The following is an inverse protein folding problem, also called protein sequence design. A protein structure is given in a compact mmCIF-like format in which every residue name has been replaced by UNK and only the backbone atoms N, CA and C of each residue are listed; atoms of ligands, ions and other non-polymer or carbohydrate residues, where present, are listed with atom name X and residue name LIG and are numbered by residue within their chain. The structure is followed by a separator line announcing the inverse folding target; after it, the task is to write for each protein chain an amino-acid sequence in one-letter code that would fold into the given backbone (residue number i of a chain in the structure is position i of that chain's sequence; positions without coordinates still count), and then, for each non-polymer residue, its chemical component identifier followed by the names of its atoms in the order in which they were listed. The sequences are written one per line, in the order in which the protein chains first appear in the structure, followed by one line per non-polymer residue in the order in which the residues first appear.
data_IF_745867252851
#
_entry.id   IF_745867252851
#
_cell.length_a   1.000
_cell.length_b   1.000
_cell.length_c   1.000
_cell.angle_alpha   90.00
_cell.angle_beta   90.00
_cell.angle_gamma   90.00
#
_symmetry.space_group_name_H-M   'P 1'
#
loop_
_entity.id
_entity.type
_entity.pdbx_description
1 polymer ?
#
# COMPACT_ATOMS: atom_id res chain seq x y z
N UNK A 1 97.47 -60.45 -6.19
CA UNK A 1 96.93 -59.88 -7.04
C UNK A 1 97.52 -59.15 -7.66
N UNK A 2 98.17 -59.00 -9.24
CA UNK A 2 98.58 -58.27 -10.37
C UNK A 2 98.18 -56.41 -9.77
N UNK A 3 99.66 -56.07 -9.16
CA UNK A 3 99.90 -54.98 -8.89
C UNK A 3 99.46 -54.00 -9.88
N UNK A 4 99.59 -53.85 -10.88
CA UNK A 4 98.89 -53.50 -12.41
C UNK A 4 97.91 -52.89 -12.14
N UNK A 5 97.28 -53.28 -12.08
CA UNK A 5 95.38 -53.21 -12.16
C UNK A 5 95.14 -52.29 -10.59
N UNK A 6 95.99 -51.59 -9.17
CA UNK A 6 95.07 -51.03 -8.73
C UNK A 6 95.31 -49.91 -8.89
N UNK A 7 96.24 -49.10 -9.75
CA UNK A 7 95.92 -47.91 -10.59
C UNK A 7 94.76 -47.70 -11.75
N UNK A 8 94.30 -48.41 -12.26
CA UNK A 8 93.09 -48.63 -12.75
C UNK A 8 91.58 -48.88 -11.86
N UNK A 9 92.25 -49.63 -10.36
CA UNK A 9 90.92 -49.25 -9.73
C UNK A 9 90.53 -48.23 -9.04
N UNK A 10 92.04 -47.41 -8.56
CA UNK A 10 91.81 -46.54 -7.74
C UNK A 10 91.38 -45.19 -9.03
N UNK A 11 91.07 -45.31 -10.21
CA UNK A 11 90.75 -44.51 -10.71
C UNK A 11 89.13 -44.67 -10.98
N UNK A 12 89.14 -45.87 -11.55
CA UNK A 12 87.61 -46.45 -11.51
C UNK A 12 86.66 -46.25 -10.07
N UNK A 13 87.29 -46.35 -8.91
CA UNK A 13 87.20 -45.83 -7.82
C UNK A 13 86.55 -44.53 -7.53
N UNK A 14 87.59 -43.31 -7.85
CA UNK A 14 87.06 -41.94 -8.32
C UNK A 14 86.59 -41.82 -8.98
N UNK A 15 86.47 -42.46 -10.35
CA UNK A 15 85.39 -42.04 -10.92
C UNK A 15 83.73 -42.30 -10.52
N UNK A 16 83.79 -43.45 -9.73
CA UNK A 16 82.39 -44.13 -9.55
C UNK A 16 81.82 -42.83 -8.32
N UNK A 17 82.58 -42.44 -7.37
CA UNK A 17 82.78 -41.35 -7.07
C UNK A 17 81.79 -39.74 -7.55
N UNK A 18 82.60 -39.34 -7.96
CA UNK A 18 82.29 -38.45 -9.15
C UNK A 18 81.07 -38.31 -9.82
N UNK A 19 80.76 -39.69 -10.18
CA UNK A 19 79.49 -40.01 -10.87
C UNK A 19 78.77 -40.11 -9.81
N UNK A 20 78.68 -40.46 -8.29
CA UNK A 20 77.65 -40.30 -7.72
C UNK A 20 77.57 -39.16 -6.85
N UNK A 21 78.08 -37.95 -6.85
CA UNK A 21 78.67 -36.72 -6.61
C UNK A 21 77.32 -35.95 -7.68
N UNK A 22 78.11 -35.72 -9.14
CA UNK A 22 77.09 -35.46 -10.04
C UNK A 22 75.72 -35.91 -10.18
N UNK A 23 75.49 -36.70 -9.77
CA UNK A 23 74.45 -37.41 -9.63
C UNK A 23 73.27 -37.06 -8.66
N UNK A 24 73.97 -36.87 -7.42
CA UNK A 24 73.50 -35.80 -6.16
C UNK A 24 72.90 -34.59 -6.66
N UNK A 25 73.89 -33.26 -7.07
CA UNK A 25 74.07 -31.99 -8.02
C UNK A 25 73.01 -32.03 -8.52
N UNK A 26 72.89 -32.91 -9.33
CA UNK A 26 71.81 -32.93 -10.58
C UNK A 26 70.34 -33.27 -9.83
N UNK A 27 70.25 -34.07 -8.60
CA UNK A 27 69.07 -33.88 -8.09
C UNK A 27 68.46 -32.90 -7.09
N UNK A 28 69.06 -31.94 -6.41
CA UNK A 28 69.32 -31.25 -6.11
C UNK A 28 68.89 -30.16 -6.78
N UNK A 29 69.37 -29.84 -7.84
CA UNK A 29 69.28 -29.13 -9.23
C UNK A 29 67.69 -28.56 -9.18
N UNK A 30 67.45 -30.36 -9.64
CA UNK A 30 65.85 -30.59 -10.11
C UNK A 30 64.65 -29.86 -8.71
N UNK A 31 65.16 -30.01 -7.72
CA UNK A 31 64.76 -29.71 -6.34
C UNK A 31 64.35 -28.13 -6.48
N UNK A 32 65.60 -27.46 -6.84
CA UNK A 32 65.51 -25.95 -6.73
C UNK A 32 64.72 -25.41 -7.72
N UNK A 33 64.14 -26.30 -8.92
CA UNK A 33 63.59 -26.00 -10.10
C UNK A 33 62.42 -25.51 -10.06
N UNK A 34 61.99 -24.69 -9.02
CA UNK A 34 60.42 -23.87 -8.94
C UNK A 34 59.65 -23.64 -10.35
N UNK A 35 59.07 -24.92 -11.20
CA UNK A 35 58.23 -25.00 -12.10
C UNK A 35 58.34 -23.90 -12.92
N UNK A 36 57.17 -22.69 -12.04
CA UNK A 36 56.59 -21.55 -12.55
C UNK A 36 56.26 -20.53 -11.08
N UNK A 37 57.29 -19.67 -11.35
CA UNK A 37 57.56 -18.74 -9.60
C UNK A 37 56.09 -17.51 -9.90
N UNK A 38 55.98 -17.13 -11.24
CA UNK A 38 54.89 -16.23 -11.67
C UNK A 38 53.54 -16.83 -11.41
N UNK A 39 53.23 -18.19 -11.31
CA UNK A 39 52.40 -19.26 -11.33
C UNK A 39 51.79 -18.79 -9.90
N UNK A 40 53.15 -19.55 -8.94
CA UNK A 40 52.96 -19.39 -7.58
C UNK A 40 52.53 -18.13 -7.40
N UNK A 41 52.86 -17.03 -7.29
CA UNK A 41 52.73 -15.66 -6.62
C UNK A 41 51.32 -15.31 -7.45
N UNK A 42 50.55 -15.65 -8.69
CA UNK A 42 49.43 -15.42 -8.82
C UNK A 42 48.23 -16.42 -7.89
N UNK A 43 48.91 -17.54 -7.86
CA UNK A 43 47.37 -18.22 -6.64
C UNK A 43 47.34 -17.96 -5.38
N UNK A 44 49.38 -17.27 -4.60
CA UNK A 44 48.81 -16.58 -3.36
C UNK A 44 48.07 -15.38 -3.73
N UNK A 45 48.46 -14.51 -3.96
CA UNK A 45 47.69 -13.18 -4.43
C UNK A 45 45.85 -13.34 -4.82
N UNK A 46 45.71 -14.52 -5.36
CA UNK A 46 44.53 -15.21 -5.40
C UNK A 46 43.99 -15.99 -4.36
N UNK A 47 44.46 -16.54 -3.43
CA UNK A 47 44.06 -17.10 -2.12
C UNK A 47 44.06 -15.40 -0.90
N UNK A 48 44.70 -14.29 -1.10
CA UNK A 48 44.88 -13.49 -0.56
C UNK A 48 43.56 -12.63 -0.91
N UNK A 49 43.19 -12.31 -1.35
CA UNK A 49 41.88 -12.02 -2.48
C UNK A 49 40.48 -12.59 -1.65
N UNK A 50 40.35 -13.50 -1.90
CA UNK A 50 39.52 -14.99 -1.14
C UNK A 50 39.16 -14.47 0.11
N UNK A 51 40.22 -15.11 0.74
CA UNK A 51 40.29 -14.57 2.14
C UNK A 51 40.03 -12.88 2.77
N UNK A 52 40.42 -12.20 2.25
CA UNK A 52 40.52 -10.98 2.35
C UNK A 52 38.79 -10.83 2.04
N UNK A 53 38.40 -11.37 1.39
CA UNK A 53 36.64 -11.01 0.80
C UNK A 53 36.04 -11.70 1.62
N UNK A 54 36.04 -12.93 2.35
CA UNK A 54 36.08 -14.10 3.60
C UNK A 54 35.53 -13.34 4.73
N UNK A 55 36.85 -12.61 5.03
CA UNK A 55 37.07 -11.73 6.31
C UNK A 55 36.17 -10.30 6.17
N UNK A 56 36.11 -9.77 4.75
CA UNK A 56 35.13 -8.61 4.97
C UNK A 56 33.99 -8.43 5.35
N UNK A 57 33.30 -10.15 4.91
CA UNK A 57 32.02 -10.50 5.44
C UNK A 57 31.95 -11.63 6.62
N UNK A 58 33.18 -11.24 7.77
CA UNK A 58 32.64 -12.39 8.79
C UNK A 58 32.40 -13.57 8.29
N UNK A 59 32.61 -14.68 7.19
CA UNK A 59 32.37 -15.60 6.82
C UNK A 59 33.61 -16.80 6.21
N UNK A 60 33.51 -17.84 6.30
CA UNK A 60 34.19 -18.83 5.98
C UNK A 60 34.65 -18.82 4.31
N UNK A 61 36.35 -18.48 3.78
CA UNK A 61 36.09 -19.02 2.45
C UNK A 61 34.99 -19.62 1.49
N UNK A 62 34.90 -20.59 1.56
CA UNK A 62 34.15 -21.98 1.08
C UNK A 62 32.96 -21.29 1.08
N UNK A 63 32.52 -20.29 1.70
CA UNK A 63 30.36 -19.90 1.87
C UNK A 63 30.68 -18.63 1.39
N UNK A 64 31.37 -17.89 0.14
CA UNK A 64 31.60 -16.44 -0.14
C UNK A 64 30.51 -16.90 -1.33
N UNK A 65 30.59 -18.00 -2.11
CA UNK A 65 29.79 -18.44 -3.54
C UNK A 65 28.30 -18.00 -3.12
N UNK A 66 27.83 -19.01 -1.81
CA UNK A 66 26.77 -19.01 -1.05
C UNK A 66 26.23 -17.79 -0.85
N UNK A 67 26.98 -16.14 0.01
CA UNK A 67 26.83 -15.45 0.19
C UNK A 67 26.68 -14.31 -1.09
N UNK A 68 27.48 -14.33 -1.97
CA UNK A 68 27.25 -13.98 -2.98
C UNK A 68 26.09 -13.96 -3.67
N UNK A 69 25.29 -15.28 -4.01
CA UNK A 69 23.66 -15.48 -4.62
C UNK A 69 22.84 -14.91 -3.65
N UNK A 70 23.47 -14.94 -2.17
CA UNK A 70 22.63 -14.39 -0.79
C UNK A 70 22.15 -12.85 -1.43
N UNK A 71 23.33 -12.19 -1.19
CA UNK A 71 23.55 -10.67 -1.54
C UNK A 71 22.56 -10.43 -2.76
N UNK A 72 23.01 -10.88 -4.24
CA UNK A 72 21.98 -10.69 -5.41
C UNK A 72 20.38 -11.11 -5.27
N UNK A 73 20.21 -12.16 -4.39
CA UNK A 73 18.80 -12.32 -4.53
C UNK A 73 18.38 -11.36 -3.14
N UNK A 74 18.91 -10.97 -2.39
CA UNK A 74 18.56 -9.77 -1.50
C UNK A 74 18.70 -8.42 -2.18
N UNK A 75 19.44 -8.02 -3.46
CA UNK A 75 19.25 -6.90 -4.16
C UNK A 75 18.15 -6.61 -5.19
N UNK A 76 18.27 -7.93 -5.61
CA UNK A 76 17.09 -8.14 -6.82
C UNK A 76 15.55 -7.84 -6.24
N UNK A 77 15.53 -8.57 -4.94
CA UNK A 77 13.95 -8.30 -3.83
C UNK A 77 14.02 -7.22 -3.88
N UNK A 78 14.77 -6.06 -3.23
CA UNK A 78 15.04 -4.87 -2.86
C UNK A 78 14.46 -3.86 -4.11
N UNK A 79 15.46 -4.32 -5.31
CA UNK A 79 15.00 -3.51 -6.81
C UNK A 79 13.47 -3.61 -7.00
N UNK A 80 13.11 -4.99 -6.80
CA UNK A 80 11.56 -5.16 -7.40
C UNK A 80 10.53 -4.37 -6.54
N UNK A 81 10.57 -4.24 -5.17
CA UNK A 81 9.81 -3.36 -4.08
C UNK A 81 9.10 -2.43 -4.33
N UNK A 82 10.23 -1.62 -5.46
CA UNK A 82 10.53 0.05 -6.16
C UNK A 82 9.43 0.21 -6.66
N UNK A 83 9.42 -1.13 -8.17
CA UNK A 83 8.62 -1.45 -9.11
C UNK A 83 7.34 -1.56 -8.78
N UNK A 84 6.89 -2.02 -7.11
CA UNK A 84 5.84 -2.20 -6.96
C UNK A 84 4.83 -0.94 -6.41
N UNK A 85 5.91 -0.11 -5.63
CA UNK A 85 5.59 0.76 -5.20
C UNK A 85 4.70 1.78 -6.19
N UNK A 86 5.94 2.14 -7.43
CA UNK A 86 5.11 3.46 -8.63
C UNK A 86 4.17 2.25 -9.10
N UNK A 87 3.75 0.81 -9.20
CA UNK A 87 2.75 0.57 -9.85
C UNK A 87 1.45 0.99 -9.16
N UNK A 88 1.92 0.43 -7.48
CA UNK A 88 0.95 0.74 -6.58
C UNK A 88 -0.01 2.20 -6.25
N UNK A 89 0.82 3.06 -6.61
CA UNK A 89 0.93 4.52 -6.58
C UNK A 89 -0.10 4.83 -7.68
N UNK A 90 -0.02 4.21 -9.40
CA UNK A 90 -0.68 4.41 -10.25
C UNK A 90 -2.00 3.75 -9.99
N UNK A 91 -2.54 2.47 -9.86
CA UNK A 91 -3.43 2.28 -9.08
C UNK A 91 -4.12 3.28 -8.54
N UNK A 92 -4.23 3.37 -7.39
CA UNK A 92 -4.41 4.33 -5.83
C UNK A 92 -4.93 6.02 -6.68
N UNK A 93 -4.04 5.73 -7.87
CA UNK A 93 -4.17 7.50 -8.93
C UNK A 93 -5.49 7.23 -9.48
N UNK A 94 -5.22 5.70 -9.86
CA UNK A 94 -6.62 5.35 -11.04
C UNK A 94 -8.08 5.51 -9.90
N UNK A 95 -7.64 4.69 -8.70
CA UNK A 95 -8.80 4.86 -7.90
C UNK A 95 -9.24 6.34 -7.90
N UNK A 96 -8.80 7.01 -6.99
CA UNK A 96 -8.83 8.17 -7.01
C UNK A 96 -9.79 8.86 -7.76
N UNK A 97 -9.08 8.93 -8.95
CA UNK A 97 -10.33 9.22 -9.93
C UNK A 97 -11.20 8.55 -10.13
N UNK A 98 -11.38 7.54 -10.31
CA UNK A 98 -12.84 6.99 -10.88
C UNK A 98 -13.79 7.11 -9.64
N UNK A 99 -13.02 7.35 -8.18
CA UNK A 99 -14.11 7.43 -6.78
C UNK A 99 -14.54 9.24 -7.16
N UNK A 100 -13.73 9.73 -7.49
CA UNK A 100 -13.90 11.28 -7.84
C UNK A 100 -15.10 11.40 -8.85
N UNK A 101 -15.01 11.05 -10.10
CA UNK A 101 -15.99 10.66 -11.13
C UNK A 101 -17.48 10.14 -10.46
N UNK A 102 -17.51 9.20 -10.11
CA UNK A 102 -18.48 8.47 -9.26
C UNK A 102 -19.32 9.36 -8.57
N UNK A 103 -18.45 9.87 -7.34
CA UNK A 103 -18.63 10.91 -6.09
C UNK A 103 -19.60 12.40 -6.98
N UNK A 104 -19.00 12.94 -7.76
CA UNK A 104 -19.81 14.08 -8.77
C UNK A 104 -20.87 13.75 -9.41
N UNK A 105 -20.92 12.23 -10.08
CA UNK A 105 -22.36 11.73 -10.79
C UNK A 105 -23.43 11.56 -9.29
N UNK A 106 -23.19 11.21 -8.20
CA UNK A 106 -24.16 10.75 -6.98
C UNK A 106 -24.17 12.35 -6.68
N UNK A 107 -23.76 13.08 -6.42
CA UNK A 107 -23.85 14.57 -6.06
C UNK A 107 -24.98 15.42 -7.01
N UNK A 108 -24.62 15.22 -7.99
CA UNK A 108 -25.42 15.97 -8.92
C UNK A 108 -26.80 15.29 -8.55
N UNK A 109 -27.06 13.60 -8.30
CA UNK A 109 -28.18 13.29 -8.71
C UNK A 109 -28.77 13.73 -7.27
N UNK A 110 -27.87 13.75 -6.42
CA UNK A 110 -28.16 14.50 -4.83
C UNK A 110 -28.86 15.56 -4.80
N UNK A 111 -28.31 16.28 -5.46
CA UNK A 111 -28.86 17.86 -5.90
C UNK A 111 -29.89 17.93 -6.33
N UNK A 112 -30.49 17.21 -7.33
CA UNK A 112 -31.55 17.34 -8.05
C UNK A 112 -32.91 16.59 -7.51
N UNK A 113 -32.71 15.38 -6.86
CA UNK A 113 -33.23 14.83 -5.65
C UNK A 113 -33.64 15.57 -4.48
N UNK A 114 -33.28 16.37 -3.86
CA UNK A 114 -32.61 17.23 -2.91
C UNK A 114 -34.04 18.27 -3.04
N UNK A 115 -33.30 19.01 -4.65
CA UNK A 115 -34.69 20.05 -4.97
C UNK A 115 -36.18 19.19 -5.33
N UNK A 116 -36.31 18.61 -5.85
CA UNK A 116 -37.70 17.89 -5.66
C UNK A 116 -38.64 17.47 -4.25
N UNK A 117 -37.43 16.63 -3.40
CA UNK A 117 -38.07 16.29 -2.16
C UNK A 117 -38.04 17.67 -1.27
N UNK A 118 -37.87 18.51 -1.55
CA UNK A 118 -37.62 20.08 -0.68
C UNK A 118 -39.08 20.47 -0.87
N UNK A 119 -38.83 20.78 -2.62
CA UNK A 119 -40.66 21.63 -2.69
C UNK A 119 -42.00 20.51 -2.68
N UNK A 120 -41.64 19.26 -2.52
CA UNK A 120 -42.93 18.36 -2.43
C UNK A 120 -43.24 18.24 -0.90
N UNK A 121 -42.11 18.49 -0.07
CA UNK A 121 -42.39 18.26 1.31
C UNK A 121 -42.81 19.56 2.13
N UNK A 122 -42.51 20.56 1.03
CA UNK A 122 -42.96 22.06 1.45
C UNK A 122 -44.39 22.23 1.10
N UNK A 123 -44.63 21.52 -0.06
CA UNK A 123 -46.02 21.59 -0.18
C UNK A 123 -47.28 20.88 0.82
N UNK A 124 -46.68 19.75 1.42
CA UNK A 124 -47.42 18.77 2.21
C UNK A 124 -47.33 19.51 3.83
N UNK A 125 -46.27 20.37 3.49
CA UNK A 125 -46.51 20.81 4.93
C UNK A 125 -47.58 21.85 5.09
N UNK A 126 -47.66 22.53 3.94
CA UNK A 126 -48.86 23.57 3.90
C UNK A 126 -50.43 23.01 4.07
N UNK A 127 -50.27 22.06 3.79
CA UNK A 127 -51.78 21.00 3.73
C UNK A 127 -51.76 20.56 5.37
N UNK A 128 -50.69 20.11 6.22
CA UNK A 128 -50.56 20.15 7.75
C UNK A 128 -50.63 20.99 8.36
N UNK A 129 -51.29 22.33 8.06
CA UNK A 129 -51.16 23.58 8.97
C UNK A 129 -49.97 24.53 9.23
N UNK A 130 -49.16 24.14 8.72
CA UNK A 130 -47.55 24.62 8.61
C UNK A 130 -47.69 25.82 7.54
N UNK A 131 -49.08 26.44 7.57
CA UNK A 131 -48.59 27.74 6.36
C UNK A 131 -47.46 28.67 6.70
N UNK A 132 -47.05 28.86 5.43
CA UNK A 132 -45.52 29.43 5.61
C UNK A 132 -44.25 28.75 5.88
N UNK A 133 -44.55 28.04 6.17
CA UNK A 133 -43.15 26.72 6.71
C UNK A 133 -42.71 26.62 5.22
N UNK A 134 -41.10 26.26 5.24
CA UNK A 134 -40.67 25.73 4.48
C UNK A 134 -39.34 24.50 4.88
N UNK A 135 -39.27 23.62 3.88
CA UNK A 135 -38.32 22.58 4.37
C UNK A 135 -37.28 23.00 2.78
N UNK A 136 -36.26 22.08 3.02
CA UNK A 136 -34.65 22.28 2.34
C UNK A 136 -33.71 21.26 2.69
N UNK A 137 -33.62 20.32 1.66
CA UNK A 137 -32.45 19.34 1.96
C UNK A 137 -31.14 20.45 1.08
N UNK A 138 -29.80 20.58 2.13
CA UNK A 138 -28.73 21.09 1.88
C UNK A 138 -28.10 20.05 1.58
N UNK A 139 -27.14 19.90 0.23
CA UNK A 139 -26.19 19.20 -0.22
C UNK A 139 -25.05 19.43 -0.17
N UNK A 140 -24.36 20.11 0.75
CA UNK A 140 -22.27 20.45 0.88
C UNK A 140 -21.44 19.33 0.34
N UNK A 141 -20.52 19.48 -0.65
CA UNK A 141 -19.55 18.98 -0.90
C UNK A 141 -18.19 18.58 1.05
N UNK A 142 -18.36 17.79 1.09
CA UNK A 142 -17.23 17.47 2.20
C UNK A 142 -15.84 17.51 1.91
N UNK A 143 -15.21 19.26 2.29
CA UNK A 143 -14.13 18.89 1.99
C UNK A 143 -13.09 18.32 2.66
N UNK A 144 -13.24 17.67 3.80
CA UNK A 144 -12.98 17.14 4.68
C UNK A 144 -12.98 15.62 4.68
N UNK A 145 -13.79 14.93 3.80
CA UNK A 145 -13.91 13.25 3.38
C UNK A 145 -12.56 13.08 2.68
N UNK A 146 -11.73 12.33 3.26
CA UNK A 146 -10.91 11.16 2.14
C UNK A 146 -12.07 10.13 2.09
N UNK A 147 -12.12 9.88 0.92
CA UNK A 147 -13.06 8.34 0.58
C UNK A 147 -13.64 8.09 1.42
N UNK A 148 -14.90 8.25 1.13
CA UNK A 148 -15.84 8.03 1.84
C UNK A 148 -17.33 7.18 1.09
N UNK A 149 -17.21 5.69 1.60
CA UNK A 149 -18.62 4.61 1.28
C UNK A 149 -19.34 5.60 0.91
N UNK A 150 -19.96 6.68 1.58
CA UNK A 150 -21.76 7.34 1.14
C UNK A 150 -21.15 8.17 0.11
N UNK A 151 -20.08 8.52 -0.44
CA UNK A 151 -19.77 9.79 -1.55
C UNK A 151 -19.03 11.07 -1.04
N UNK A 152 -19.05 12.34 -1.38
CA UNK A 152 -18.46 12.80 -0.78
C UNK A 152 -19.35 14.08 -0.46
N UNK A 153 -20.73 14.35 -0.03
CA UNK A 153 -21.85 15.07 -0.05
C UNK A 153 -21.79 14.85 1.69
N UNK A 154 -21.90 15.83 1.92
CA UNK A 154 -22.88 16.21 3.39
C UNK A 154 -24.25 16.66 3.37
N UNK A 155 -25.12 15.62 3.77
CA UNK A 155 -26.52 16.13 3.54
C UNK A 155 -27.05 16.55 5.09
N UNK A 156 -27.68 17.64 4.94
CA UNK A 156 -28.40 18.59 5.73
C UNK A 156 -29.82 18.77 6.07
N UNK A 157 -30.69 18.16 6.50
CA UNK A 157 -32.30 18.44 6.38
C UNK A 157 -32.58 19.91 7.27
N UNK A 158 -32.87 20.71 6.26
CA UNK A 158 -33.45 22.27 7.28
C UNK A 158 -34.71 22.38 7.38
N UNK A 159 -35.62 22.79 8.32
CA UNK A 159 -36.38 23.47 8.35
C UNK A 159 -36.70 24.65 8.99
N UNK A 160 -37.97 25.74 8.14
CA UNK A 160 -38.30 26.76 9.05
C UNK A 160 -40.16 26.41 9.24
N UNK A 161 -40.24 26.86 10.39
CA UNK A 161 -42.14 26.13 10.36
C UNK A 161 -42.70 27.34 10.59
N UNK A 162 -42.40 28.69 10.34
CA UNK A 162 -42.91 29.51 9.92
C UNK A 162 -42.68 31.01 9.47
N UNK A 163 -43.22 31.96 8.59
CA UNK A 163 -43.11 32.73 8.04
C UNK A 163 -41.68 33.54 8.67
N UNK A 164 -40.82 33.57 8.05
CA UNK A 164 -40.05 34.54 8.26
C UNK A 164 -38.89 34.18 9.40
N UNK A 165 -38.94 33.22 9.89
CA UNK A 165 -38.00 32.21 10.25
C UNK A 165 -36.48 31.71 9.29
N UNK A 166 -35.48 31.43 9.93
CA UNK A 166 -34.21 31.12 9.12
C UNK A 166 -34.36 29.62 9.22
N UNK A 167 -34.01 28.83 7.85
CA UNK A 167 -33.88 27.71 7.97
C UNK A 167 -32.94 26.79 9.11
N UNK A 168 -33.62 25.93 10.48
CA UNK A 168 -32.72 25.58 10.89
C UNK A 168 -32.81 23.89 11.14
N UNK A 169 -31.20 23.56 11.48
CA UNK A 169 -31.19 21.70 11.35
C UNK A 169 -32.78 21.08 12.33
N UNK A 170 -33.40 20.17 11.56
CA UNK A 170 -33.89 19.61 12.08
C UNK A 170 -34.37 18.91 13.30
N UNK A 171 -33.00 18.59 13.88
CA UNK A 171 -32.81 18.51 15.17
C UNK A 171 -32.73 19.99 15.92
N UNK A 172 -32.86 20.67 15.63
CA UNK A 172 -33.27 22.08 16.49
C UNK A 172 -34.62 22.50 16.65
N UNK A 173 -35.49 21.73 16.42
CA UNK A 173 -36.72 22.71 16.39
C UNK A 173 -37.53 21.61 16.95
N UNK A 174 -38.04 22.86 17.85
CA UNK A 174 -38.12 22.89 19.59
C UNK A 174 -39.16 22.47 20.00
N UNK A 175 -40.45 22.00 19.14
CA UNK A 175 -42.36 21.37 19.45
C UNK A 175 -41.78 19.77 18.65
N UNK A 176 -42.30 19.06 19.77
CA UNK A 176 -42.64 17.94 19.03
C UNK A 176 -43.76 17.60 18.16
N UNK A 177 -45.12 18.40 18.46
CA UNK A 177 -45.77 18.28 17.35
C UNK A 177 -45.54 18.21 15.94
N UNK A 178 -44.76 19.52 15.78
CA UNK A 178 -43.86 20.19 14.51
C UNK A 178 -42.82 18.99 14.21
N UNK A 179 -42.45 18.77 14.71
CA UNK A 179 -41.53 17.83 14.30
C UNK A 179 -42.33 16.41 13.79
N UNK A 180 -43.50 15.38 14.37
CA UNK A 180 -44.40 15.00 13.68
C UNK A 180 -45.15 15.18 12.89
N UNK A 181 -45.63 16.17 12.46
CA UNK A 181 -46.42 16.80 11.47
C UNK A 181 -45.00 16.94 10.45
N UNK A 182 -44.22 17.07 10.46
CA UNK A 182 -42.28 17.24 9.60
C UNK A 182 -42.58 15.79 8.95
N UNK A 183 -42.52 15.01 9.64
CA UNK A 183 -42.39 13.70 9.90
C UNK A 183 -43.17 12.56 8.72
N UNK A 184 -44.57 12.92 9.16
CA UNK A 184 -45.47 12.98 8.69
C UNK A 184 -45.67 13.06 7.24
N UNK A 185 -45.13 14.47 6.68
CA UNK A 185 -45.27 14.99 5.31
C UNK A 185 -44.17 14.36 4.94
N UNK A 186 -43.03 14.24 5.61
CA UNK A 186 -41.82 13.53 4.76
C UNK A 186 -42.51 11.88 4.12
N UNK A 187 -42.94 10.98 5.46
CA UNK A 187 -43.45 10.16 4.83
C UNK A 187 -44.56 9.69 3.92
N UNK A 188 -45.42 10.56 4.06
CA UNK A 188 -46.44 10.64 2.95
C UNK A 188 -45.42 11.06 1.65
N UNK A 189 -44.70 11.50 1.39
CA UNK A 189 -44.42 11.77 0.14
C UNK A 189 -43.06 10.36 -0.17
N UNK A 190 -42.71 10.33 0.79
CA UNK A 190 -41.62 9.09 0.58
C UNK A 190 -42.62 7.52 0.26
N UNK A 191 -43.69 7.35 0.95
CA UNK A 191 -44.90 6.35 0.89
C UNK A 191 -45.28 6.28 -0.54
N UNK A 192 -45.65 7.17 -1.31
CA UNK A 192 -45.87 7.56 -2.97
C UNK A 192 -45.08 6.12 -3.84
N UNK A 193 -43.89 6.07 -3.01
CA UNK A 193 -42.62 5.08 -4.04
C UNK A 193 -42.29 3.92 -2.46
N UNK A 194 -43.00 4.25 -1.92
CA UNK A 194 -42.49 2.55 -0.72
C UNK A 194 -44.13 2.14 -0.19
N UNK A 195 -43.99 1.07 -0.92
CA UNK A 195 -45.52 0.14 0.02
C UNK A 195 -44.93 -0.26 1.96
N UNK A 196 -45.44 1.01 2.25
CA UNK A 196 -45.52 0.33 4.29
C UNK A 196 -46.83 0.30 4.29
N UNK A 197 -47.02 -0.79 4.88
CA UNK A 197 -48.27 -1.49 5.07
C UNK A 197 -49.03 -0.86 6.02
N UNK A 198 -48.03 -0.64 7.21
CA UNK A 198 -49.39 0.05 8.29
C UNK A 198 -47.74 1.29 8.93
N UNK A 199 -48.37 3.02 9.13
CA UNK A 199 -47.39 3.86 9.79
C UNK A 199 -48.44 4.05 10.95
N UNK A 200 -47.96 4.44 12.07
CA UNK A 200 -47.90 4.84 13.51
C UNK A 200 -47.67 6.31 13.74
N UNK A 201 -48.03 7.17 13.71
CA UNK A 201 -47.54 8.18 14.42
C UNK A 201 -48.36 9.16 15.43
N UNK A 202 -47.92 9.42 16.89
CA UNK A 202 -47.90 10.42 17.99
C UNK A 202 -48.05 11.67 17.48
N UNK A 203 -48.72 12.23 18.55
CA UNK A 203 -49.03 13.13 18.94
C UNK A 203 -49.14 14.46 17.27
N UNK A 204 -49.26 13.98 16.25
CA UNK A 204 -49.80 14.40 15.29
C UNK A 204 -50.90 15.64 15.26
N UNK A 205 -51.76 15.61 16.21
CA UNK A 205 -52.84 16.79 16.53
C UNK A 205 -52.62 17.39 17.27
N UNK A 206 -51.09 17.82 17.64
CA UNK A 206 -50.80 18.56 18.91
C UNK A 206 -51.00 20.02 18.33
N UNK A 207 -51.64 20.85 18.92
CA UNK A 207 -51.64 22.28 18.33
C UNK A 207 -52.16 22.91 16.75
N UNK A 208 -53.10 21.91 16.55
CA UNK A 208 -53.73 21.68 15.23
C UNK A 208 -55.14 22.82 15.99
N UNK A 209 -55.76 23.81 15.59
CA UNK A 209 -56.53 24.13 16.05
C UNK A 209 -58.04 23.94 14.97
N UNK A 210 -58.70 23.32 15.19
CA UNK A 210 -60.43 23.02 14.35
C UNK A 210 -60.63 22.95 13.58
N UNK A 211 -59.53 23.43 11.99
CA UNK A 211 -60.13 23.58 10.48
C UNK A 211 -59.46 22.47 9.60
N UNK A 212 -58.52 21.69 10.45
CA UNK A 212 -57.68 20.67 9.95
C UNK A 212 -58.22 19.26 10.49
N UNK A 213 -59.01 18.85 11.14
CA UNK A 213 -59.85 17.92 11.34
C UNK A 213 -60.89 17.18 10.67
N UNK A 214 -61.29 18.38 9.89
CA UNK A 214 -62.89 17.69 8.81
C UNK A 214 -61.71 17.85 7.55
N UNK A 215 -61.30 16.73 7.24
CA UNK A 215 -61.01 15.90 5.83
C UNK A 215 -61.52 14.39 5.56
#
# INVERSE_FOLDING_TARGET
MDNRLEVPLELLQSARIQLQEAAYLLRDYTRELELDPQRLQWVEARIGDIRSMARKHRIEPEQLSAYLEKLQTELDTLDSDDYDIEAVQQQLEQAAEHYQQQAQKLSAKRSKAAKKLSADVSKAMQELGMQGGRFEIRVSADQSATFSPHGADQIEFTVSANPGQPLKPLTKVASGGELSRISLAIQIIAAQKLTLPALIFDEVDTGIGGGIAEV
#
